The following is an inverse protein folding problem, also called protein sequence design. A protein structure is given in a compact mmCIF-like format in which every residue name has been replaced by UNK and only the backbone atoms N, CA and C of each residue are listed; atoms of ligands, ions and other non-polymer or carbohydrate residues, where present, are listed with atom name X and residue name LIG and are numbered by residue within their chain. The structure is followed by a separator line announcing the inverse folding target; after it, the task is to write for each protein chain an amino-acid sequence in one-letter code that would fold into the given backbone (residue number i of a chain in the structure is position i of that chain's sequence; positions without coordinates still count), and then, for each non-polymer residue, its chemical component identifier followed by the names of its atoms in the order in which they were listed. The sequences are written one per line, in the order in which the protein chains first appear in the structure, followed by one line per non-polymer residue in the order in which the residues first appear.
data_IF_422368473690
#
_entry.id   IF_422368473690
#
_cell.length_a   1.000
_cell.length_b   1.000
_cell.length_c   1.000
_cell.angle_alpha   90.00
_cell.angle_beta   90.00
_cell.angle_gamma   90.00
#
_symmetry.space_group_name_H-M   'P 1'
#
loop_
_entity.id
_entity.type
_entity.pdbx_description
1 polymer ?
#
# COMPACT_ATOMS: atom_id res chain seq x y z
N UNK A 1 -24.78 -21.83 21.20
CA UNK A 1 -23.12 -21.96 20.54
C UNK A 1 -22.56 -20.87 20.64
N UNK A 2 -21.49 -20.55 21.42
CA UNK A 2 -20.62 -18.90 21.14
C UNK A 2 -19.85 -18.83 20.55
N UNK A 3 -19.91 -17.88 19.50
CA UNK A 3 -19.39 -17.20 18.04
C UNK A 3 -17.81 -17.04 18.73
N UNK A 4 -16.96 -17.66 17.74
CA UNK A 4 -15.65 -17.97 18.70
C UNK A 4 -14.71 -16.43 18.59
N UNK A 5 -14.73 -16.15 19.92
CA UNK A 5 -13.77 -15.49 19.94
C UNK A 5 -12.37 -15.05 19.59
N UNK A 6 -12.42 -14.34 18.18
CA UNK A 6 -10.29 -14.62 17.77
C UNK A 6 -9.55 -14.35 19.06
N UNK A 7 -9.18 -14.94 19.53
CA UNK A 7 -7.83 -15.18 20.97
C UNK A 7 -6.67 -15.54 20.04
N UNK A 8 -5.38 -14.67 20.83
CA UNK A 8 -4.32 -15.45 20.04
C UNK A 8 -3.61 -14.97 21.50
N UNK A 9 -2.33 -16.24 21.97
CA UNK A 9 -1.25 -15.88 22.76
C UNK A 9 -0.62 -15.05 22.66
N UNK A 10 -0.17 -14.26 23.91
CA UNK A 10 0.82 -13.01 23.78
C UNK A 10 1.95 -13.25 24.63
N UNK A 11 2.87 -13.39 24.47
CA UNK A 11 4.21 -13.27 25.51
C UNK A 11 4.68 -11.80 26.03
N UNK A 12 4.78 -11.63 26.93
CA UNK A 12 5.44 -10.53 27.99
C UNK A 12 6.36 -10.46 28.61
N UNK A 13 7.16 -9.58 28.85
CA UNK A 13 8.32 -9.74 30.09
C UNK A 13 7.57 -9.60 31.75
N UNK A 14 7.86 -10.59 32.38
CA UNK A 14 7.45 -10.11 33.51
C UNK A 14 8.46 -9.03 34.62
N UNK A 15 7.57 -7.70 35.03
CA UNK A 15 8.18 -7.39 35.62
C UNK A 15 9.47 -7.60 37.07
N UNK A 16 10.70 -7.86 36.99
CA UNK A 16 11.39 -7.96 38.09
C UNK A 16 11.39 -7.47 39.39
N UNK A 17 11.30 -6.06 39.36
CA UNK A 17 10.79 -5.29 40.44
C UNK A 17 9.85 -5.40 41.22
N UNK A 18 8.28 -5.86 40.62
CA UNK A 18 7.30 -6.11 41.55
C UNK A 18 7.35 -8.08 41.77
N UNK A 19 8.46 -8.94 41.04
CA UNK A 19 8.36 -10.43 41.78
C UNK A 19 9.56 -10.68 42.00
N UNK A 20 10.46 -10.00 42.41
CA UNK A 20 11.72 -10.33 42.82
C UNK A 20 11.80 -10.53 44.95
N UNK A 21 10.47 -10.27 45.36
CA UNK A 21 10.68 -10.22 46.82
C UNK A 21 9.76 -10.69 47.05
N UNK A 22 9.56 -11.88 46.95
CA UNK A 22 8.87 -13.37 47.74
C UNK A 22 6.73 -12.86 48.18
N UNK A 23 6.38 -12.15 47.79
CA UNK A 23 4.55 -11.97 47.77
C UNK A 23 4.39 -10.98 46.53
N UNK A 24 3.88 -11.12 45.66
CA UNK A 24 3.46 -10.80 44.49
C UNK A 24 1.79 -11.22 44.12
N UNK A 25 0.56 -10.19 43.71
CA UNK A 25 -0.36 -10.58 42.90
C UNK A 25 -0.52 -10.73 41.39
N UNK A 26 -1.17 -11.28 40.52
CA UNK A 26 -1.16 -10.88 39.29
C UNK A 26 -2.63 -10.95 39.32
N UNK A 27 -3.27 -9.49 38.31
CA UNK A 27 -4.21 -9.11 38.25
C UNK A 27 -3.99 -8.74 36.15
N UNK A 28 -5.27 -9.55 35.33
CA UNK A 28 -6.30 -10.88 35.65
C UNK A 28 -5.36 -11.95 36.69
N UNK A 29 -6.18 -13.10 37.61
CA UNK A 29 -5.69 -13.55 38.27
C UNK A 29 -5.14 -15.43 37.41
N UNK A 30 -3.55 -15.26 37.98
CA UNK A 30 -3.21 -16.60 37.28
C UNK A 30 -2.61 -16.36 35.71
N UNK A 31 -2.37 -14.77 35.16
CA UNK A 31 -2.25 -14.42 33.38
C UNK A 31 -0.75 -14.69 33.93
N UNK A 32 -0.03 -15.22 32.37
CA UNK A 32 1.21 -15.78 32.27
C UNK A 32 1.64 -15.40 31.11
N UNK A 33 2.67 -15.45 30.36
CA UNK A 33 3.45 -15.46 29.32
C UNK A 33 2.83 -16.65 28.59
N UNK A 34 2.05 -16.12 27.17
CA UNK A 34 1.77 -16.80 26.51
C UNK A 34 0.42 -17.49 26.54
N UNK A 35 -0.98 -16.99 27.68
CA UNK A 35 -2.04 -16.85 27.70
C UNK A 35 -2.65 -15.96 26.50
N UNK A 36 -3.83 -16.54 25.98
CA UNK A 36 -4.63 -16.29 24.82
C UNK A 36 -5.27 -15.17 25.29
N UNK A 37 -5.40 -13.84 24.21
CA UNK A 37 -6.18 -12.54 24.38
C UNK A 37 -7.20 -12.35 23.03
N UNK A 38 -8.12 -11.75 23.70
CA UNK A 38 -9.02 -11.35 22.53
C UNK A 38 -8.52 -9.99 21.83
N UNK A 39 -9.01 -9.80 21.00
CA UNK A 39 -8.65 -7.74 20.25
C UNK A 39 -9.32 -7.13 21.13
N UNK A 40 -8.12 -5.93 21.60
CA UNK A 40 -8.42 -4.71 21.92
C UNK A 40 -6.85 -4.28 23.23
N UNK A 41 -7.23 -3.38 23.76
CA UNK A 41 -5.82 -2.89 25.27
C UNK A 41 -6.47 -3.92 26.51
N UNK A 42 -5.21 -4.82 26.74
CA UNK A 42 -5.31 -5.63 27.78
C UNK A 42 -4.19 -4.94 28.69
N UNK A 43 -4.02 -5.07 30.18
CA UNK A 43 -3.22 -4.56 31.22
C UNK A 43 -3.20 -5.93 32.37
N UNK A 44 -2.01 -6.44 32.25
CA UNK A 44 -1.43 -7.07 33.28
C UNK A 44 -0.96 -6.81 34.44
N UNK A 45 -1.33 -6.35 35.88
CA UNK A 45 -0.79 -6.09 36.90
C UNK A 45 -0.40 -6.92 37.69
N UNK A 46 1.03 -6.60 38.10
CA UNK A 46 1.80 -7.15 39.24
C UNK A 46 1.79 -5.79 40.43
N UNK A 47 1.32 -6.79 41.61
CA UNK A 47 1.32 -5.92 42.79
C UNK A 47 1.84 -6.77 44.05
N UNK A 48 3.22 -6.49 44.41
CA UNK A 48 3.88 -6.76 46.17
C UNK A 48 3.59 -5.23 46.67
N UNK A 49 3.05 -6.30 47.87
CA UNK A 49 3.26 -5.57 48.85
C UNK A 49 4.60 -5.57 50.09
N UNK A 50 4.66 -4.06 50.47
CA UNK A 50 5.76 -4.05 51.34
C UNK A 50 5.42 -3.56 53.13
N UNK A 51 5.74 -4.02 53.90
CA UNK A 51 5.47 -3.06 55.26
C UNK A 51 6.79 -2.42 55.54
N UNK A 52 6.59 -1.38 55.75
CA UNK A 52 6.93 -0.16 56.38
C UNK A 52 7.64 -0.11 57.60
N UNK A 53 8.76 -0.67 57.98
CA UNK A 53 9.04 -1.02 59.47
C UNK A 53 8.46 0.57 60.17
N UNK A 54 8.98 2.01 59.93
CA UNK A 54 8.68 2.89 60.72
C UNK A 54 7.11 3.29 60.83
N UNK A 55 6.26 2.87 59.58
CA UNK A 55 5.09 3.62 59.92
C UNK A 55 3.91 2.80 60.09
N UNK A 56 3.70 1.37 60.12
CA UNK A 56 3.16 0.24 60.18
C UNK A 56 2.21 0.60 59.05
N UNK A 57 2.32 1.04 58.40
CA UNK A 57 1.71 1.37 56.86
C UNK A 57 2.22 0.21 55.83
N UNK A 58 1.25 -0.43 55.25
CA UNK A 58 1.61 -1.41 53.88
C UNK A 58 1.67 -0.45 52.76
N UNK A 59 2.48 -0.59 51.68
CA UNK A 59 2.35 0.48 50.53
C UNK A 59 2.68 -1.08 50.34
N UNK A 60 2.32 -0.58 48.47
CA UNK A 60 2.20 -1.27 47.28
C UNK A 60 2.29 -1.22 46.14
N UNK A 61 3.56 -1.77 45.65
CA UNK A 61 4.31 -1.44 44.27
C UNK A 61 3.28 -2.26 43.49
N UNK A 62 2.83 -1.20 42.38
CA UNK A 62 2.40 -1.90 41.07
C UNK A 62 3.10 -1.63 39.74
N UNK A 63 3.39 -3.08 39.59
CA UNK A 63 4.07 -2.73 37.94
C UNK A 63 2.74 -3.24 37.03
N UNK A 64 2.77 -2.43 35.54
CA UNK A 64 1.74 -2.74 34.73
C UNK A 64 2.63 -2.97 33.29
N UNK A 65 2.06 -4.27 32.79
CA UNK A 65 2.21 -4.53 31.81
C UNK A 65 1.20 -3.83 30.64
N UNK A 66 1.42 -3.39 29.72
CA UNK A 66 0.05 -2.80 28.63
C UNK A 66 0.51 -3.41 27.49
N UNK A 67 -0.28 -3.88 26.70
CA UNK A 67 -0.10 -4.30 25.54
C UNK A 67 -1.77 -4.43 24.54
N UNK A 68 -1.37 -4.41 23.01
CA UNK A 68 -2.76 -4.43 22.24
C UNK A 68 -3.24 -5.64 21.69
N UNK A 69 -3.57 -6.24 21.66
CA UNK A 69 -4.07 -7.60 20.61
C UNK A 69 -4.85 -7.09 19.60
N UNK A 70 -4.29 -6.86 18.62
CA UNK A 70 -4.90 -6.21 16.82
C UNK A 70 -4.58 -7.48 15.68
N UNK A 71 -5.33 -7.52 15.19
CA UNK A 71 -5.57 -8.31 13.69
C UNK A 71 -4.54 -7.89 13.17
N UNK A 72 -3.68 -8.50 12.26
CA UNK A 72 -2.69 -8.41 11.89
C UNK A 72 -3.25 -7.50 10.13
N UNK A 73 -3.05 -6.28 9.81
CA UNK A 73 -3.55 -5.96 8.68
C UNK A 73 -2.51 -4.96 8.15
N UNK A 74 -2.70 -5.06 6.98
CA UNK A 74 -2.01 -4.44 6.17
C UNK A 74 -2.57 -2.61 5.47
N UNK A 75 -1.81 -1.65 6.01
CA UNK A 75 -2.89 -0.49 5.89
C UNK A 75 -3.08 0.12 4.74
N UNK A 76 -4.53 0.58 4.78
CA UNK A 76 -5.28 0.93 3.68
C UNK A 76 -4.36 0.93 2.12
N UNK A 77 -5.00 0.13 1.19
CA UNK A 77 -4.64 0.69 -0.31
C UNK A 77 -4.00 1.47 -0.74
N UNK A 78 -2.76 2.32 -0.70
CA UNK A 78 -2.52 3.41 -1.25
C UNK A 78 -2.38 3.90 -2.74
N UNK A 79 -2.77 4.27 -3.29
CA UNK A 79 -2.67 5.11 -4.38
C UNK A 79 -1.82 6.15 -4.75
N UNK A 80 -0.60 5.88 -5.64
CA UNK A 80 0.10 6.73 -5.70
C UNK A 80 0.04 6.61 -7.62
N UNK A 81 -0.12 8.66 -7.54
CA UNK A 81 -0.31 9.37 -9.02
C UNK A 81 1.22 9.64 -9.27
N UNK A 82 1.66 9.33 -10.47
CA UNK A 82 3.02 9.50 -11.07
C UNK A 82 3.04 11.30 -11.35
N UNK A 83 3.84 12.19 -11.27
CA UNK A 83 3.95 13.25 -11.03
C UNK A 83 4.09 14.01 -12.70
N UNK A 84 4.93 13.02 -13.46
CA UNK A 84 5.39 13.62 -14.47
C UNK A 84 4.74 12.34 -15.67
N UNK A 85 4.57 12.80 -16.96
CA UNK A 85 4.47 11.80 -18.10
C UNK A 85 5.23 10.73 -18.40
N UNK A 86 5.16 9.65 -19.04
CA UNK A 86 6.53 9.06 -19.38
C UNK A 86 7.53 9.65 -20.40
N UNK A 87 8.43 9.53 -19.87
CA UNK A 87 9.85 9.84 -20.37
C UNK A 87 9.75 9.56 -21.88
N UNK A 88 11.08 9.77 -22.52
CA UNK A 88 11.37 9.04 -23.71
C UNK A 88 11.55 7.57 -24.20
N UNK A 89 11.91 7.02 -22.73
CA UNK A 89 11.74 5.82 -22.32
C UNK A 89 10.32 5.14 -21.90
N UNK A 90 9.44 5.66 -22.23
CA UNK A 90 8.12 5.51 -21.97
C UNK A 90 7.84 5.34 -20.76
N UNK A 91 8.25 5.64 -19.57
CA UNK A 91 8.62 5.20 -18.46
C UNK A 91 8.15 6.38 -17.49
N UNK A 92 7.44 6.56 -16.27
CA UNK A 92 7.46 7.09 -15.65
C UNK A 92 8.42 6.95 -13.90
N UNK A 93 9.18 7.12 -13.79
CA UNK A 93 9.78 6.90 -12.64
C UNK A 93 8.52 7.02 -11.05
N UNK A 94 8.34 6.08 -9.96
CA UNK A 94 7.67 6.38 -9.30
C UNK A 94 7.79 5.74 -7.89
N UNK A 95 7.63 6.54 -7.11
CA UNK A 95 8.57 6.37 -5.48
C UNK A 95 7.37 6.18 -4.37
N UNK A 96 7.17 5.51 -3.71
CA UNK A 96 5.86 5.01 -2.61
C UNK A 96 6.20 4.48 -1.28
N UNK A 97 5.44 4.37 -0.13
CA UNK A 97 5.67 3.82 1.17
C UNK A 97 5.62 2.30 0.79
N UNK A 98 6.40 1.63 1.64
CA UNK A 98 6.06 0.39 1.66
C UNK A 98 5.37 0.04 2.25
N UNK A 99 4.23 -1.04 2.32
CA UNK A 99 3.13 -0.96 3.03
C UNK A 99 3.07 -2.05 4.00
N UNK A 100 4.03 -1.45 4.97
CA UNK A 100 3.91 -2.52 6.36
C UNK A 100 2.93 -2.79 6.93
N UNK A 101 2.85 -4.34 7.29
CA UNK A 101 1.48 -4.49 8.18
C UNK A 101 1.71 -3.63 9.63
N UNK A 102 0.73 -3.87 9.96
CA UNK A 102 0.67 -2.89 11.44
C UNK A 102 1.04 -4.00 12.65
N UNK A 103 1.89 -5.35 12.17
CA UNK A 103 2.43 -6.36 13.16
C UNK A 103 3.84 -6.29 12.58
N UNK A 104 4.57 -7.42 13.60
CA UNK A 104 5.61 -8.18 13.40
C UNK A 104 5.43 -9.23 12.23
N UNK A 105 5.53 -9.14 11.26
CA UNK A 105 5.96 -9.73 9.75
C UNK A 105 7.28 -10.09 8.92
N UNK A 106 7.66 -10.80 8.79
CA UNK A 106 8.83 -11.45 7.85
C UNK A 106 8.61 -11.06 6.69
N UNK A 107 9.35 -10.43 5.86
CA UNK A 107 9.17 -9.69 4.32
C UNK A 107 9.66 -11.16 3.25
N UNK A 108 9.08 -11.46 2.42
CA UNK A 108 9.29 -12.11 1.68
C UNK A 108 10.63 -11.80 0.79
N UNK A 109 11.59 -12.49 0.55
CA UNK A 109 12.73 -11.87 -0.08
C UNK A 109 12.51 -11.46 -1.90
N UNK A 110 11.27 -11.87 -1.91
CA UNK A 110 11.06 -11.61 -3.39
C UNK A 110 9.87 -9.94 -3.72
N UNK A 111 10.02 -9.51 -2.53
CA UNK A 111 9.66 -8.19 -2.09
C UNK A 111 10.16 -7.36 -3.18
N UNK A 112 10.20 -5.92 -3.65
CA UNK A 112 10.71 -5.37 -4.58
C UNK A 112 11.73 -4.97 -3.17
N UNK A 113 12.89 -4.20 -3.70
CA UNK A 113 14.15 -4.35 -2.91
C UNK A 113 13.71 -2.90 -2.41
N UNK A 114 13.33 -1.59 -3.18
CA UNK A 114 13.14 -0.40 -3.03
C UNK A 114 12.05 -0.20 -3.13
N UNK A 115 11.42 0.66 -2.69
CA UNK A 115 9.94 1.69 -2.68
C UNK A 115 10.05 2.56 -3.85
N UNK A 116 10.38 1.86 -4.93
CA UNK A 116 10.26 2.59 -6.25
C UNK A 116 10.45 1.76 -7.48
N UNK A 117 9.83 2.54 -8.72
CA UNK A 117 10.56 1.62 -9.69
C UNK A 117 9.88 2.70 -11.18
N UNK A 118 10.08 2.01 -12.17
CA UNK A 118 9.73 2.81 -13.55
C UNK A 118 8.38 2.13 -13.89
N UNK A 119 7.46 2.55 -14.08
CA UNK A 119 6.24 2.05 -14.76
C UNK A 119 5.75 2.67 -16.07
N UNK A 120 5.26 1.98 -16.92
CA UNK A 120 5.03 2.55 -18.43
C UNK A 120 3.45 3.20 -17.99
N UNK A 121 2.52 3.72 -18.72
CA UNK A 121 1.33 4.37 -18.83
C UNK A 121 0.29 3.55 -18.13
N UNK A 122 -0.49 3.99 -17.32
CA UNK A 122 -1.59 2.87 -16.77
C UNK A 122 -1.55 2.77 -15.36
N UNK A 123 -2.51 1.43 -15.21
CA UNK A 123 -2.77 1.56 -13.79
C UNK A 123 -1.60 -0.05 -13.05
N UNK A 124 -1.29 0.05 -12.67
CA UNK A 124 -0.25 -1.40 -11.86
C UNK A 124 -0.34 -1.43 -10.45
N UNK A 125 -0.39 -2.87 -9.82
CA UNK A 125 -0.64 -2.97 -8.41
C UNK A 125 0.81 -3.75 -8.05
N UNK A 126 1.38 -2.99 -7.51
CA UNK A 126 2.63 -3.56 -6.82
C UNK A 126 2.26 -4.09 -5.20
N UNK A 127 2.50 -5.57 -5.25
CA UNK A 127 2.30 -6.50 -3.91
C UNK A 127 3.50 -6.73 -3.04
N UNK A 128 3.55 -6.71 -2.02
CA UNK A 128 4.35 -6.72 -1.15
C UNK A 128 3.99 -8.32 -0.22
N UNK A 129 4.75 -9.44 -0.16
CA UNK A 129 4.55 -10.64 1.15
C UNK A 129 5.16 -10.84 2.39
N UNK A 130 4.32 -10.70 3.37
CA UNK A 130 4.68 -11.03 4.23
C UNK A 130 4.08 -12.27 5.23
N UNK A 131 5.51 -12.91 5.63
CA UNK A 131 4.87 -14.50 6.65
C UNK A 131 4.49 -13.50 7.95
N UNK A 132 3.48 -14.28 8.63
CA UNK A 132 2.91 -13.50 9.95
C UNK A 132 3.65 -15.46 10.95
N UNK A 133 4.24 -14.51 11.89
CA UNK A 133 4.84 -16.31 12.97
C UNK A 133 3.51 -17.08 12.66
N UNK A 134 4.27 -18.30 11.86
CA UNK A 134 3.41 -19.83 11.68
C UNK A 134 1.61 -19.57 11.43
N UNK A 135 1.00 -18.28 11.20
CA UNK A 135 -0.13 -17.88 10.51
C UNK A 135 -0.61 -18.21 9.12
N UNK A 136 -0.17 -17.07 8.88
CA UNK A 136 -0.09 -17.03 7.17
C UNK A 136 0.40 -16.08 6.52
N UNK A 137 0.10 -15.93 5.13
CA UNK A 137 0.72 -15.12 4.26
C UNK A 137 0.10 -14.32 3.98
N UNK A 138 0.17 -12.98 4.18
CA UNK A 138 -0.08 -11.26 3.85
C UNK A 138 0.05 -11.09 2.98
N UNK A 139 -0.76 -10.58 2.15
CA UNK A 139 -0.21 -9.36 0.49
C UNK A 139 -0.74 -8.04 0.73
N UNK A 140 0.11 -7.15 0.53
CA UNK A 140 -0.01 -5.58 1.17
C UNK A 140 0.09 -5.24 -0.45
N UNK A 141 -0.64 -4.35 -0.76
CA UNK A 141 -0.80 -3.73 -1.86
C UNK A 141 -0.58 -2.48 -2.29
N UNK A 142 0.28 -2.13 -3.58
CA UNK A 142 0.36 -0.41 -3.87
C UNK A 142 -0.10 -0.56 -5.21
N UNK A 143 -1.28 0.79 -5.03
CA UNK A 143 -1.72 1.12 -6.14
C UNK A 143 -1.25 2.02 -7.19
N UNK A 144 -0.14 1.91 -8.27
CA UNK A 144 0.36 2.75 -9.50
C UNK A 144 -0.59 3.22 -10.36
N UNK A 145 -0.78 4.79 -10.44
CA UNK A 145 -1.31 5.21 -11.58
C UNK A 145 -0.13 6.20 -12.48
N UNK A 146 0.32 5.62 -13.88
CA UNK A 146 1.07 6.55 -14.18
C UNK A 146 -0.31 7.21 -15.40
N UNK A 147 -0.01 8.64 -15.48
CA UNK A 147 -1.12 9.35 -16.24
C UNK A 147 -0.62 8.87 -18.03
N UNK A 148 -1.43 8.70 -18.71
CA UNK A 148 -0.91 8.21 -20.02
C UNK A 148 -2.26 8.22 -20.46
N UNK A 149 -2.04 8.77 -22.31
CA UNK A 149 -3.31 8.95 -23.18
C UNK A 149 -3.13 7.58 -23.60
N UNK A 150 -3.94 6.47 -23.99
CA UNK A 150 -4.42 5.64 -24.95
C UNK A 150 -4.76 6.16 -26.50
N UNK A 151 -4.08 5.09 -27.37
CA UNK A 151 -4.62 5.23 -28.79
C UNK A 151 -4.94 3.57 -28.83
N UNK A 152 -6.11 3.24 -28.53
CA UNK A 152 -6.60 1.84 -28.57
C UNK A 152 -5.96 1.56 -27.37
N UNK A 153 -5.39 0.28 -27.46
CA UNK A 153 -4.45 -0.33 -26.38
C UNK A 153 -3.09 -0.06 -26.18
N UNK A 154 -2.49 0.77 -26.73
CA UNK A 154 -1.40 1.66 -26.69
C UNK A 154 -1.02 2.52 -26.12
N UNK A 155 -0.31 2.65 -25.02
CA UNK A 155 0.30 4.36 -24.45
C UNK A 155 0.80 4.85 -25.31
N UNK A 156 0.73 6.66 -25.24
CA UNK A 156 0.85 7.73 -25.76
C UNK A 156 1.77 8.58 -24.95
N UNK A 157 2.41 9.49 -25.07
CA UNK A 157 2.88 10.58 -24.74
C UNK A 157 2.01 11.96 -24.94
N UNK A 158 0.67 12.42 -24.58
CA UNK A 158 0.04 13.30 -25.55
C UNK A 158 0.51 14.86 -25.61
N UNK A 159 1.95 15.44 -24.29
CA UNK A 159 2.54 16.07 -25.04
C UNK A 159 3.12 15.99 -26.74
N UNK A 160 3.62 14.79 -27.15
CA UNK A 160 4.55 15.09 -27.97
C UNK A 160 3.81 14.18 -29.14
N UNK A 161 2.74 13.37 -29.08
CA UNK A 161 1.96 12.88 -30.06
C UNK A 161 0.66 12.87 -29.85
N UNK A 162 0.24 12.35 -31.22
CA UNK A 162 -1.26 12.58 -31.08
C UNK A 162 -2.01 10.97 -31.88
N UNK A 163 -3.09 10.83 -31.46
CA UNK A 163 -3.86 9.53 -31.83
C UNK A 163 -5.06 9.65 -32.90
N UNK A 164 -4.81 8.97 -34.03
CA UNK A 164 -5.70 9.57 -35.04
C UNK A 164 -6.62 7.84 -35.20
N UNK A 165 -7.36 7.53 -34.77
CA UNK A 165 -8.09 5.78 -34.34
C UNK A 165 -7.36 4.85 -34.59
N UNK A 166 -6.57 5.10 -33.65
CA UNK A 166 -5.45 4.00 -33.17
C UNK A 166 -3.83 4.10 -33.94
N UNK A 167 -4.32 4.80 -34.20
CA UNK A 167 -2.77 5.20 -35.03
C UNK A 167 -1.92 6.18 -34.79
N UNK A 168 -0.91 6.56 -33.66
CA UNK A 168 -0.15 7.52 -33.16
C UNK A 168 0.65 7.83 -34.33
N UNK A 169 1.09 9.19 -33.95
CA UNK A 169 2.16 10.05 -34.72
C UNK A 169 2.53 10.84 -34.19
N UNK A 170 3.51 11.39 -34.60
CA UNK A 170 4.29 12.70 -33.32
C UNK A 170 3.39 13.95 -34.01
N UNK A 171 3.50 14.57 -32.89
CA UNK A 171 2.64 16.20 -33.28
C UNK A 171 4.33 17.18 -33.74
N UNK A 172 2.91 17.43 -35.41
CA UNK A 172 3.55 18.42 -36.03
C UNK A 172 3.12 19.88 -35.45
N UNK A 173 2.86 21.12 -36.34
CA UNK A 173 2.33 21.76 -36.21
C UNK A 173 0.51 22.02 -36.01
N UNK A 174 0.17 22.81 -35.13
CA UNK A 174 -1.23 22.86 -34.64
C UNK A 174 -2.08 22.75 -35.51
N UNK A 175 -1.80 22.52 -37.12
CA UNK A 175 -2.74 22.67 -38.18
C UNK A 175 -2.99 21.33 -38.48
N UNK A 176 -2.09 20.24 -38.45
CA UNK A 176 -2.51 18.53 -38.52
C UNK A 176 -3.89 18.26 -37.63
N UNK A 177 -4.43 17.63 -38.78
CA UNK A 177 -5.57 16.93 -38.28
C UNK A 177 -5.93 15.38 -38.22
N UNK A 178 -6.39 14.58 -37.67
CA UNK A 178 -6.64 13.57 -37.65
C UNK A 178 -7.87 13.27 -38.84
N UNK A 179 -8.14 12.32 -39.59
CA UNK A 179 -8.98 11.88 -40.91
C UNK A 179 -8.68 10.71 -40.82
N UNK A 180 -9.79 9.53 -40.27
CA UNK A 180 -9.64 8.65 -39.66
C UNK A 180 -8.29 8.24 -39.24
N UNK A 181 -7.44 7.21 -39.59
CA UNK A 181 -6.30 6.79 -39.56
C UNK A 181 -5.28 7.37 -39.20
N UNK A 182 -5.49 8.74 -40.63
CA UNK A 182 -4.28 9.41 -40.99
C UNK A 182 -4.05 10.67 -40.30
N UNK A 183 -3.19 11.18 -40.14
CA UNK A 183 -2.76 12.86 -39.68
C UNK A 183 -2.26 13.12 -40.91
N UNK A 184 -3.34 14.42 -41.18
CA UNK A 184 -3.43 14.94 -42.60
C UNK A 184 -3.00 16.91 -42.11
N UNK A 185 -2.45 17.25 -42.63
CA UNK A 185 -1.92 18.51 -43.35
C UNK A 185 -3.05 19.61 -43.88
N UNK A 186 -4.02 20.03 -43.44
CA UNK A 186 -5.37 20.39 -44.04
C UNK A 186 -5.09 21.55 -45.25
N UNK A 187 -4.15 21.71 -45.11
CA UNK A 187 -3.57 23.21 -46.16
C UNK A 187 -3.13 22.22 -47.98
N UNK A 188 -3.37 20.83 -47.34
CA UNK A 188 -2.64 19.79 -48.67
C UNK A 188 -4.25 18.81 -49.17
N UNK A 189 -4.44 18.85 -47.90
CA UNK A 189 -5.49 17.34 -48.39
C UNK A 189 -7.09 18.04 -47.33
N UNK A 190 -7.83 17.35 -47.96
CA UNK A 190 -8.90 17.55 -46.97
C UNK A 190 -9.62 15.67 -46.37
N UNK A 191 -10.50 15.92 -45.60
CA UNK A 191 -11.31 14.60 -44.96
C UNK A 191 -12.59 14.81 -45.39
N UNK A 192 -13.03 13.30 -45.90
CA UNK A 192 -14.46 13.10 -46.94
C UNK A 192 -15.06 12.62 -46.01
N UNK A 193 -15.92 12.41 -46.55
CA UNK A 193 -17.23 11.18 -45.27
C UNK A 193 -16.54 10.05 -45.81
N UNK A 194 -16.94 9.15 -44.29
CA UNK A 194 -16.25 8.07 -44.06
C UNK A 194 -14.83 8.71 -43.62
N UNK A 195 -13.78 8.89 -43.71
CA UNK A 195 -12.48 9.38 -43.07
C UNK A 195 -11.90 9.59 -43.81
N UNK A 196 -11.97 9.30 -45.26
CA UNK A 196 -11.10 9.38 -46.44
C UNK A 196 -10.35 10.64 -46.79
N UNK A 197 -8.95 10.22 -46.32
CA UNK A 197 -8.34 12.00 -47.13
C UNK A 197 -8.08 12.01 -48.40
N UNK A 198 -8.66 12.82 -48.80
CA UNK A 198 -7.79 13.52 -50.15
C UNK A 198 -7.28 14.95 -50.56
N UNK A 199 -6.24 14.74 -51.65
CA UNK A 199 -5.74 15.66 -52.04
C UNK A 199 -6.24 16.83 -52.29
N UNK A 200 -5.84 18.31 -52.13
CA UNK A 200 -5.98 19.33 -52.74
C UNK A 200 -5.59 19.68 -53.54
N UNK A 201 -6.33 19.81 -54.87
CA UNK A 201 -7.62 20.57 -55.23
C UNK A 201 -8.26 19.41 -55.69
N UNK A 202 -8.78 18.79 -54.72
CA UNK A 202 -9.38 17.37 -55.47
C UNK A 202 -10.64 17.23 -54.75
N UNK A 203 -11.85 16.76 -55.42
CA UNK A 203 -13.26 16.29 -54.87
C UNK A 203 -13.05 15.18 -53.85
N UNK A 204 -14.22 15.08 -53.28
CA UNK A 204 -14.23 13.93 -52.94
C UNK A 204 -14.86 12.92 -53.28
N UNK A 205 -14.82 11.95 -53.36
CA UNK A 205 -15.41 10.48 -54.19
C UNK A 205 -16.56 10.44 -53.42
#
# INVERSE_FOLDING_TARGET
MKKGEITTPVDWVIPITCTGGASYTVDPLNAKPGDKFGLGKHVITYSSSHTNHYAGKKGYLKCRVKFTVAICECPSIQTVRAKNLPGADKKSYVSWTEPKPNCTAQPSPSNPSMPSGRFSAGKSIVTYKYRVAHKFDLKCHVKIIVPGEFCDDTDYDPATHVCCCGKIYSKKDSKHRCCGQKYINPSKKMCCQGNKPVRLPGPCP
#
